data_IF_391410762564
#
_entry.id   IF_391410762564
#
_cell.length_a   1.000
_cell.length_b   1.000
_cell.length_c   1.000
_cell.angle_alpha   90.00
_cell.angle_beta   90.00
_cell.angle_gamma   90.00
#
_symmetry.space_group_name_H-M   'P 1'
#
loop_
_entity.id
_entity.type
_entity.pdbx_description
1 polymer ?
#
# COMPACT_ATOMS: atom_id res chain seq x y z
N UNK A 1 -1.33 -7.76 -12.79
CA UNK A 1 -2.33 -7.13 -11.39
C UNK A 1 -1.98 -6.93 -10.22
N UNK A 2 -1.82 -5.75 -9.60
CA UNK A 2 -1.45 -5.24 -8.25
C UNK A 2 -2.59 -4.85 -7.12
N UNK A 3 -2.37 -5.18 -6.30
CA UNK A 3 -3.19 -4.78 -5.10
C UNK A 3 -3.30 -3.72 -4.80
N UNK A 4 -4.39 -3.15 -4.15
CA UNK A 4 -4.29 -1.51 -3.61
C UNK A 4 -4.38 -1.41 -2.32
N UNK A 5 -3.95 -0.98 -1.26
CA UNK A 5 -3.84 -0.78 0.05
C UNK A 5 -5.05 0.87 0.14
N UNK A 6 -6.08 0.84 1.27
CA UNK A 6 -7.30 1.87 0.73
C UNK A 6 -7.02 2.36 2.43
N UNK A 7 -6.34 3.81 2.62
CA UNK A 7 -6.90 4.34 4.09
C UNK A 7 -7.88 4.32 4.86
N UNK A 8 -7.99 3.40 5.83
CA UNK A 8 -9.75 3.30 5.99
C UNK A 8 -9.46 3.08 7.85
N UNK A 9 -9.74 4.10 8.61
CA UNK A 9 -10.02 3.92 10.31
C UNK A 9 -10.25 2.44 10.42
N UNK A 10 -9.31 2.12 11.75
CA UNK A 10 -9.84 1.37 12.52
C UNK A 10 -9.50 -0.38 11.62
N UNK A 11 -8.91 -0.22 10.32
CA UNK A 11 -8.71 -1.37 9.55
C UNK A 11 -7.21 -1.68 10.25
N UNK A 12 -7.00 -3.18 10.13
CA UNK A 12 -5.39 -3.26 9.65
C UNK A 12 -5.29 -4.55 8.31
N UNK A 13 -4.31 -4.23 7.81
CA UNK A 13 -3.77 -5.72 7.02
C UNK A 13 -2.18 -6.50 7.23
N UNK A 14 -2.37 -7.77 6.74
CA UNK A 14 -1.27 -8.39 7.20
C UNK A 14 -0.05 -8.40 5.96
N UNK A 15 0.84 -8.31 6.51
CA UNK A 15 1.77 -8.02 5.52
C UNK A 15 3.68 -8.43 6.06
N UNK A 16 4.59 -7.76 5.52
CA UNK A 16 5.73 -8.01 5.44
C UNK A 16 6.15 -6.48 5.50
N UNK A 17 7.23 -6.40 6.60
CA UNK A 17 8.08 -4.66 6.58
C UNK A 17 9.27 -5.27 6.70
N UNK A 18 10.16 -4.20 5.89
CA UNK A 18 11.73 -4.18 5.47
C UNK A 18 12.17 -3.15 5.17
N UNK A 19 13.51 -3.19 6.12
CA UNK A 19 14.37 -1.92 6.19
C UNK A 19 14.60 -1.38 4.90
N UNK A 20 14.75 -0.72 4.51
CA UNK A 20 15.39 0.30 3.64
C UNK A 20 16.31 1.69 3.68
N UNK A 21 17.14 1.42 2.56
CA UNK A 21 18.26 2.87 2.60
C UNK A 21 17.31 4.35 1.74
N UNK A 22 17.44 5.34 2.13
CA UNK A 22 16.74 6.51 0.99
C UNK A 22 16.41 6.71 0.05
N UNK A 23 17.76 5.72 -0.50
CA UNK A 23 17.33 5.94 -1.83
C UNK A 23 16.95 4.69 -2.23
N UNK A 24 16.72 3.77 -1.94
CA UNK A 24 15.86 2.84 -2.38
C UNK A 24 14.22 3.20 -2.22
N UNK A 25 13.74 3.67 -0.56
CA UNK A 25 12.74 4.64 -1.23
C UNK A 25 12.14 5.50 -1.97
N UNK A 26 13.22 6.43 -2.68
CA UNK A 26 13.11 6.98 -3.51
C UNK A 26 12.86 6.51 -4.81
N UNK A 27 13.64 5.36 -5.56
CA UNK A 27 13.45 4.83 -6.64
C UNK A 27 12.42 4.03 -6.31
N UNK A 28 11.53 3.27 -5.20
CA UNK A 28 9.84 3.22 -5.12
C UNK A 28 8.87 3.74 -5.55
N UNK A 29 9.19 5.05 -4.79
CA UNK A 29 8.26 6.61 -5.09
C UNK A 29 8.15 6.45 -6.92
N UNK A 30 8.99 6.78 -7.40
CA UNK A 30 8.86 6.61 -9.02
C UNK A 30 8.21 5.25 -9.36
N UNK A 31 8.65 4.56 -8.81
CA UNK A 31 8.17 3.55 -9.37
C UNK A 31 6.56 3.01 -9.19
N UNK A 32 6.25 3.35 -7.97
CA UNK A 32 4.58 3.78 -7.48
C UNK A 32 3.65 4.83 -8.04
N UNK A 33 4.28 5.71 -9.06
CA UNK A 33 3.81 6.78 -9.18
C UNK A 33 3.66 7.65 -8.25
N UNK A 34 4.26 7.64 -6.89
CA UNK A 34 3.79 9.00 -5.69
C UNK A 34 4.26 10.24 -6.18
N UNK A 35 3.13 11.20 -6.06
CA UNK A 35 1.71 10.70 -5.26
C UNK A 35 1.09 11.12 -5.99
N UNK A 36 0.97 10.69 -7.07
CA UNK A 36 -0.59 10.44 -8.37
C UNK A 36 -1.10 9.46 -8.44
N UNK A 37 -0.63 8.18 -8.21
CA UNK A 37 -0.98 6.90 -8.44
C UNK A 37 -1.21 5.98 -7.18
N UNK A 38 -0.38 6.27 -6.54
CA UNK A 38 -0.48 5.99 -4.87
C UNK A 38 -0.02 7.10 -3.95
N UNK A 39 -0.51 7.48 -3.03
CA UNK A 39 0.19 8.49 -2.10
C UNK A 39 1.22 7.22 -0.43
N UNK A 40 1.23 7.84 0.10
CA UNK A 40 2.35 7.48 0.97
C UNK A 40 2.10 7.92 2.14
N UNK A 41 2.01 6.67 3.50
CA UNK A 41 1.82 7.63 4.72
C UNK A 41 2.59 6.49 6.02
N UNK A 42 3.19 7.21 6.89
CA UNK A 42 3.91 6.32 8.03
C UNK A 42 2.67 5.79 8.55
N UNK A 43 2.89 4.28 8.96
CA UNK A 43 1.47 3.01 10.01
C UNK A 43 2.70 2.67 11.26
N UNK A 44 2.31 2.31 11.84
CA UNK A 44 2.47 1.76 12.92
C UNK A 44 2.39 0.44 13.03
N UNK A 45 3.38 -0.60 13.31
CA UNK A 45 3.59 -1.64 13.05
C UNK A 45 4.27 -2.31 14.28
N UNK A 46 4.12 -3.56 14.45
CA UNK A 46 4.53 -4.29 15.61
C UNK A 46 6.20 -4.36 15.30
N UNK A 47 6.59 -3.44 14.24
CA UNK A 47 8.53 -3.00 14.67
C UNK A 47 8.78 -1.83 14.47
N UNK A 48 7.70 -0.96 14.73
CA UNK A 48 7.79 0.33 14.59
C UNK A 48 7.14 1.12 13.70
N UNK A 49 7.59 2.21 13.09
CA UNK A 49 6.98 3.11 12.20
C UNK A 49 7.15 2.94 10.83
N UNK A 50 6.09 2.26 9.41
CA UNK A 50 6.79 1.97 8.16
C UNK A 50 5.73 2.93 7.61
N UNK A 51 6.66 2.61 6.37
CA UNK A 51 5.86 3.58 5.18
C UNK A 51 4.93 2.55 4.33
N UNK A 52 3.71 3.25 4.00
CA UNK A 52 2.73 2.32 3.26
C UNK A 52 2.28 2.92 1.92
N UNK A 53 2.27 2.28 1.05
CA UNK A 53 1.66 3.26 -0.52
C UNK A 53 0.61 2.59 -0.14
N UNK A 54 -0.61 3.65 -0.49
CA UNK A 54 -2.18 3.61 -0.41
C UNK A 54 -2.80 4.29 -1.87
N UNK A 55 -3.67 3.79 -2.34
CA UNK A 55 -4.47 4.64 -3.60
C UNK A 55 -4.74 5.83 -3.33
N UNK A 56 -4.24 6.78 -3.91
CA UNK A 56 -4.43 8.32 -4.07
C UNK A 56 -6.07 8.22 -4.07
N UNK A 57 -6.45 9.56 -3.57
CA UNK A 57 -8.08 9.50 -3.48
C UNK A 57 -8.84 9.76 -4.70
N UNK A 58 -8.03 10.38 -5.95
CA UNK A 58 -8.50 10.00 -7.25
C UNK A 58 -8.87 8.81 -7.47
N UNK A 59 -8.22 7.87 -7.21
CA UNK A 59 -7.70 6.20 -7.46
C UNK A 59 -8.77 5.40 -6.65
N UNK A 60 -8.94 6.13 -5.22
CA UNK A 60 -9.76 4.97 -4.24
C UNK A 60 -11.55 5.16 -4.71
N UNK A 61 -12.03 6.02 -5.55
CA UNK A 61 -13.07 6.13 -6.31
C UNK A 61 -13.69 4.98 -7.02
N UNK A 62 -12.22 4.38 -7.82
CA UNK A 62 -12.31 3.49 -8.97
C UNK A 62 -11.88 1.83 -8.56
N UNK A 63 -11.35 2.10 -7.31
CA UNK A 63 -11.11 0.77 -6.57
C UNK A 63 -12.19 0.24 -5.70
N UNK A 64 -13.21 0.60 -5.22
CA UNK A 64 -14.42 0.37 -4.33
C UNK A 64 -14.96 -0.56 -5.09
N UNK A 65 -14.98 -0.81 -6.47
CA UNK A 65 -15.86 -1.43 -7.10
C UNK A 65 -15.48 -3.07 -7.15
N UNK A 66 -14.26 -3.39 -6.33
CA UNK A 66 -13.35 -4.83 -6.70
C UNK A 66 -13.51 -5.26 -5.38
N UNK A 67 -14.47 -4.98 -4.10
CA UNK A 67 -14.20 -5.91 -3.35
C UNK A 67 -13.25 -5.33 -2.11
N UNK A 68 -12.81 -5.44 -0.78
CA UNK A 68 -12.04 -5.42 0.14
C UNK A 68 -11.16 -6.96 0.44
N UNK A 69 -10.29 -7.19 0.48
CA UNK A 69 -9.16 -8.08 1.55
C UNK A 69 -8.19 -7.48 2.52
N UNK A 70 -8.25 -8.30 3.55
CA UNK A 70 -7.23 -7.80 4.63
C UNK A 70 -5.88 -8.54 4.72
N UNK A 71 -6.05 -9.55 3.71
CA UNK A 71 -4.41 -10.14 3.37
C UNK A 71 -4.70 -10.40 1.87
N UNK A 72 -3.58 -10.51 1.32
CA UNK A 72 -3.32 -10.40 -0.79
C UNK A 72 -2.66 -11.60 -0.86
N UNK A 73 -3.01 -12.26 -1.28
CA UNK A 73 -1.46 -13.34 -1.78
C UNK A 73 -1.66 -13.73 -3.37
N UNK A 74 -0.72 -13.79 -3.93
CA UNK A 74 -0.57 -14.00 -6.04
C UNK A 74 -1.27 -14.94 -5.99
N UNK A 75 -1.34 -16.28 -5.41
CA UNK A 75 -1.65 -17.75 -5.17
C UNK A 75 -2.92 -18.13 -5.47
N UNK A 76 -3.72 -17.12 -5.17
CA UNK A 76 -5.78 -16.37 -5.16
C UNK A 76 -5.91 -16.68 -6.92
N UNK A 77 -5.58 -16.58 -7.51
CA UNK A 77 -5.29 -16.60 -9.10
C UNK A 77 -4.59 -17.74 -10.18
N UNK A 78 -5.62 -18.83 -10.35
CA UNK A 78 -4.89 -20.00 -10.74
C UNK A 78 -6.71 -20.00 -11.61
#
# INVERSE_FOLDING_TARGET
>A
WFPYAIKKVGSRIKGEVFSIEEKGLNDLDILEGYPSHYNRSLVETSYGFAWVYHAAENMTAKIKKYGFTEEWSAEHYE
#
